data_IF_349065755894
#
_entry.id   IF_349065755894
#
_cell.length_a   1.000
_cell.length_b   1.000
_cell.length_c   1.000
_cell.angle_alpha   90.00
_cell.angle_beta   90.00
_cell.angle_gamma   90.00
#
_symmetry.space_group_name_H-M   'P 1'
#
loop_
_entity.id
_entity.type
_entity.pdbx_description
1 polymer ?
#
# COMPACT_ATOMS: atom_id res chain seq x y z
N UNK A 1 -6.29 -35.97 12.05
CA UNK A 1 -5.53 -34.68 11.55
C UNK A 1 -5.88 -34.77 10.42
N UNK A 2 -7.19 -34.12 9.38
CA UNK A 2 -7.10 -33.98 7.98
C UNK A 2 -6.50 -33.31 7.84
N UNK A 3 -5.51 -33.69 6.67
CA UNK A 3 -4.97 -32.56 6.16
C UNK A 3 -5.92 -31.79 5.18
N UNK A 4 -5.85 -30.54 5.40
CA UNK A 4 -6.69 -29.74 4.64
C UNK A 4 -5.73 -29.25 3.35
N UNK A 5 -6.54 -30.12 2.13
CA UNK A 5 -5.68 -30.19 0.93
C UNK A 5 -5.78 -28.50 0.87
N UNK A 6 -4.43 -27.56 0.71
CA UNK A 6 -4.90 -26.20 0.10
C UNK A 6 -5.13 -26.67 -1.25
N UNK A 7 -5.75 -25.98 -1.67
CA UNK A 7 -6.47 -25.83 -3.03
C UNK A 7 -5.71 -24.76 -3.80
N UNK A 8 -4.60 -25.20 -5.06
CA UNK A 8 -3.80 -24.45 -5.76
C UNK A 8 -4.65 -23.29 -6.50
N UNK A 9 -4.32 -21.94 -6.00
CA UNK A 9 -5.31 -20.94 -6.61
C UNK A 9 -3.94 -20.41 -7.90
N UNK A 10 -4.91 -20.00 -8.56
CA UNK A 10 -4.08 -19.51 -9.88
C UNK A 10 -3.98 -17.58 -9.81
N UNK A 11 -3.35 -17.21 -8.78
CA UNK A 11 -3.09 -15.38 -9.04
C UNK A 11 -2.32 -14.81 -10.06
N UNK A 12 -2.89 -13.35 -10.47
CA UNK A 12 -1.90 -12.40 -11.17
C UNK A 12 -2.07 -11.57 -10.61
N UNK A 13 -0.88 -10.48 -10.15
CA UNK A 13 -0.67 -9.36 -9.00
C UNK A 13 -0.11 -8.26 -10.38
N UNK A 14 -0.61 -7.70 -10.59
CA UNK A 14 -0.76 -6.07 -11.69
C UNK A 14 0.04 -5.34 -10.78
N UNK A 15 1.71 -5.11 -11.09
CA UNK A 15 2.26 -4.09 -10.32
C UNK A 15 3.25 -4.42 -9.47
N UNK A 16 4.56 -4.02 -10.21
CA UNK A 16 5.82 -4.74 -9.17
C UNK A 16 6.21 -3.87 -8.36
N UNK A 17 5.67 -2.79 -7.43
CA UNK A 17 5.98 -2.46 -6.76
C UNK A 17 6.32 -3.17 -5.39
N UNK A 18 7.02 -2.33 -3.93
CA UNK A 18 7.52 -3.49 -3.27
C UNK A 18 6.13 -3.95 -2.84
N UNK A 19 4.72 -3.69 -2.11
CA UNK A 19 3.74 -4.72 -1.83
C UNK A 19 3.14 -5.42 -2.82
N UNK A 20 3.18 -5.39 -4.20
CA UNK A 20 2.97 -6.29 -5.39
C UNK A 20 3.62 -7.43 -5.61
N UNK A 21 5.50 -7.00 -5.13
CA UNK A 21 6.29 -8.16 -5.05
C UNK A 21 6.28 -8.98 -3.79
N UNK A 22 5.95 -8.21 -2.87
CA UNK A 22 5.58 -9.22 -1.58
C UNK A 22 4.31 -9.68 -1.81
N UNK A 23 3.38 -9.09 -2.08
CA UNK A 23 1.93 -10.02 -2.41
C UNK A 23 2.34 -11.48 -3.14
N UNK A 24 3.04 -11.01 -4.54
CA UNK A 24 3.66 -12.65 -5.27
C UNK A 24 4.57 -13.44 -4.68
N UNK A 25 5.40 -13.00 -3.87
CA UNK A 25 6.64 -14.05 -3.52
C UNK A 25 5.84 -14.81 -2.07
N UNK A 26 4.66 -13.65 -1.08
CA UNK A 26 3.89 -14.59 -0.63
C UNK A 26 3.16 -15.38 -0.75
N UNK A 27 2.29 -15.63 -2.07
CA UNK A 27 1.50 -16.08 -2.52
C UNK A 27 1.78 -17.45 -3.12
N UNK A 28 3.20 -17.30 -3.65
CA UNK A 28 4.03 -18.57 -4.51
C UNK A 28 4.34 -19.20 -3.42
N UNK A 29 4.68 -18.53 -2.17
CA UNK A 29 5.58 -19.51 -1.02
C UNK A 29 4.36 -20.34 -0.15
N UNK A 30 3.33 -19.98 -0.22
CA UNK A 30 2.06 -20.97 -0.17
C UNK A 30 1.59 -22.01 -1.06
N UNK A 31 2.64 -21.55 -2.31
CA UNK A 31 2.22 -22.65 -3.30
C UNK A 31 0.78 -22.21 -4.09
N UNK A 32 0.61 -21.20 -4.11
CA UNK A 32 -0.04 -20.78 -5.56
C UNK A 32 0.63 -20.55 -6.67
N UNK A 33 -0.14 -20.60 -7.96
CA UNK A 33 0.38 -20.06 -8.94
C UNK A 33 0.44 -18.50 -9.63
N UNK A 34 1.59 -17.94 -9.48
CA UNK A 34 1.76 -16.62 -9.31
C UNK A 34 2.29 -16.05 -10.62
N UNK A 35 1.86 -14.94 -11.27
CA UNK A 35 2.32 -14.00 -12.24
C UNK A 35 1.96 -12.71 -11.82
N UNK A 36 3.55 -12.20 -11.95
CA UNK A 36 3.62 -10.94 -11.50
C UNK A 36 3.74 -10.16 -12.95
N UNK A 37 3.07 -8.85 -12.93
CA UNK A 37 3.06 -7.88 -14.30
C UNK A 37 3.89 -6.74 -13.64
N UNK A 38 4.44 -5.99 -14.75
CA UNK A 38 4.76 -5.00 -14.78
C UNK A 38 5.57 -4.23 -16.08
N UNK A 39 5.33 -3.10 -16.56
CA UNK A 39 6.05 -2.35 -17.57
C UNK A 39 7.51 -3.08 -17.74
N UNK A 40 8.11 -3.09 -16.65
CA UNK A 40 9.56 -3.20 -16.57
C UNK A 40 9.37 -4.06 -15.16
N UNK A 41 8.86 -5.74 -15.79
CA UNK A 41 8.83 -6.51 -14.27
C UNK A 41 10.45 -7.56 -14.72
N UNK A 42 10.96 -7.35 -13.44
CA UNK A 42 12.18 -7.81 -13.38
C UNK A 42 12.40 -8.78 -12.02
N UNK A 43 12.64 -10.18 -12.21
CA UNK A 43 13.14 -11.02 -11.11
C UNK A 43 12.46 -10.90 -9.79
N UNK A 44 11.77 -11.30 -9.32
CA UNK A 44 11.52 -11.88 -7.78
C UNK A 44 12.11 -12.92 -7.08
N UNK A 45 13.08 -12.57 -6.12
CA UNK A 45 14.29 -12.67 -5.24
C UNK A 45 12.69 -14.01 -4.43
N UNK A 46 13.08 -14.85 -4.07
CA UNK A 46 12.91 -16.18 -3.04
C UNK A 46 11.07 -16.40 -3.85
N UNK A 47 10.86 -17.13 -4.44
CA UNK A 47 10.07 -18.19 -4.84
C UNK A 47 9.74 -18.25 -6.62
N UNK A 48 8.78 -19.55 -7.11
CA UNK A 48 8.32 -19.39 -8.36
C UNK A 48 7.36 -18.42 -8.88
N UNK A 49 7.98 -17.55 -8.49
CA UNK A 49 7.07 -16.36 -9.28
C UNK A 49 7.44 -16.31 -10.98
N UNK A 50 6.14 -16.29 -11.49
CA UNK A 50 6.43 -16.47 -13.05
C UNK A 50 6.11 -14.24 -13.22
N UNK A 51 7.63 -13.74 -13.81
CA UNK A 51 7.54 -12.62 -14.70
C UNK A 51 6.79 -11.88 -15.23
N UNK A 52 5.96 -11.22 -16.04
CA UNK A 52 5.58 -10.89 -17.39
C UNK A 52 5.55 -9.40 -17.84
N UNK A 53 6.34 -9.40 -18.82
CA UNK A 53 6.36 -7.80 -19.24
C UNK A 53 4.65 -7.54 -19.70
N UNK A 54 4.15 -6.43 -19.02
CA UNK A 54 2.78 -5.83 -19.75
C UNK A 54 3.02 -4.38 -19.20
N UNK A 55 1.80 -3.94 -20.00
CA UNK A 55 0.77 -2.32 -19.66
C UNK A 55 -0.53 -2.92 -18.64
N UNK A 56 -0.94 -2.19 -17.89
CA UNK A 56 -1.79 -2.75 -16.87
C UNK A 56 -2.88 -1.77 -17.84
N UNK A 57 -2.88 -1.02 -18.60
CA UNK A 57 -3.61 -0.24 -19.84
C UNK A 57 -3.96 -1.01 -21.01
N UNK A 58 -3.05 -2.56 -21.18
CA UNK A 58 -3.46 -2.77 -22.34
C UNK A 58 -4.45 -4.03 -21.83
N UNK A 59 -6.00 -4.09 -21.96
CA UNK A 59 -6.56 -4.94 -22.01
C UNK A 59 -6.48 -5.69 -22.36
N UNK A 60 -6.18 -5.80 -23.03
CA UNK A 60 -6.20 -7.59 -24.16
C UNK A 60 -4.97 -8.11 -23.86
N UNK A 61 -3.71 -7.55 -23.58
CA UNK A 61 -2.55 -7.99 -22.89
C UNK A 61 -2.81 -8.76 -21.94
N UNK A 62 -3.59 -8.08 -20.47
CA UNK A 62 -4.07 -8.12 -19.35
C UNK A 62 -4.32 -9.85 -19.38
N UNK A 63 -5.89 -9.49 -20.33
CA UNK A 63 -6.67 -10.75 -20.51
C UNK A 63 -6.02 -12.25 -20.42
N UNK A 64 -5.17 -12.16 -21.08
CA UNK A 64 -4.25 -13.03 -21.82
C UNK A 64 -3.61 -14.02 -20.78
N UNK A 65 -3.20 -12.79 -19.98
CA UNK A 65 -1.86 -13.20 -19.33
C UNK A 65 -2.95 -13.81 -18.05
N UNK A 66 -3.97 -12.85 -17.81
CA UNK A 66 -5.06 -13.71 -16.31
C UNK A 66 -5.89 -14.84 -16.82
N UNK A 67 -5.82 -15.26 -18.20
CA UNK A 67 -6.64 -16.58 -18.15
C UNK A 67 -6.45 -17.58 -17.39
N UNK A 68 -7.68 -18.06 -16.47
CA UNK A 68 -7.70 -19.16 -15.73
C UNK A 68 -7.14 -18.71 -14.24
N UNK A 69 -7.55 -17.57 -14.00
CA UNK A 69 -6.86 -16.68 -13.17
C UNK A 69 -7.97 -16.72 -11.66
N UNK A 70 -7.97 -17.51 -10.86
CA UNK A 70 -9.03 -17.05 -9.61
C UNK A 70 -8.83 -15.68 -9.09
N UNK A 71 -8.10 -14.91 -8.56
CA UNK A 71 -7.81 -13.58 -8.27
C UNK A 71 -7.05 -12.74 -9.14
N UNK A 72 -6.88 -11.32 -9.54
CA UNK A 72 -6.39 -10.71 -10.08
C UNK A 72 -5.91 -9.38 -8.86
N UNK A 73 -4.86 -8.83 -8.42
CA UNK A 73 -4.49 -7.89 -6.85
C UNK A 73 -3.95 -7.34 -8.11
N UNK A 74 -4.61 -5.87 -7.72
CA UNK A 74 -4.16 -4.38 -8.61
C UNK A 74 -3.32 -3.88 -7.61
N UNK A 75 -2.00 -3.63 -8.10
CA UNK A 75 -0.97 -3.14 -6.92
C UNK A 75 -0.28 -2.22 -7.75
N UNK A 76 -0.39 -2.35 -8.86
CA UNK A 76 0.23 -0.51 -9.95
C UNK A 76 -0.17 0.15 -9.19
N UNK A 77 0.28 1.18 -9.40
CA UNK A 77 0.31 2.73 -9.03
C UNK A 77 0.67 3.62 -10.76
N UNK A 78 0.15 4.99 -10.90
CA UNK A 78 0.45 6.11 -11.63
C UNK A 78 1.40 6.94 -11.01
N UNK A 79 2.69 7.43 -11.65
CA UNK A 79 2.89 8.69 -11.15
C UNK A 79 2.30 9.51 -10.57
N UNK A 80 2.70 9.91 -9.02
CA UNK A 80 1.80 10.79 -8.15
C UNK A 80 1.23 11.94 -8.37
N UNK A 81 2.09 12.54 -9.67
CA UNK A 81 1.47 13.45 -9.86
C UNK A 81 0.46 13.42 -11.14
N UNK A 82 0.70 12.41 -11.91
CA UNK A 82 -0.52 11.94 -12.90
C UNK A 82 -1.40 11.32 -12.68
N UNK A 83 -1.84 11.15 -11.14
CA UNK A 83 -2.84 9.96 -11.18
C UNK A 83 -4.19 10.81 -11.58
N UNK A 84 -4.64 12.12 -11.42
CA UNK A 84 -6.04 12.17 -12.04
C UNK A 84 -6.08 11.70 -13.56
N UNK A 85 -5.09 11.78 -14.13
CA UNK A 85 -5.14 10.96 -15.98
C UNK A 85 -4.45 9.41 -16.52
N UNK A 86 -3.58 9.15 -15.15
CA UNK A 86 -3.15 8.16 -15.37
C UNK A 86 -3.66 6.97 -15.02
N UNK A 87 -4.21 7.12 -13.53
CA UNK A 87 -4.23 6.04 -12.74
C UNK A 87 -5.67 5.17 -12.84
N UNK A 88 -6.61 6.05 -13.49
CA UNK A 88 -7.78 5.38 -14.06
C UNK A 88 -7.62 4.46 -15.02
N UNK A 89 -7.07 4.55 -16.54
CA UNK A 89 -6.79 3.72 -17.31
C UNK A 89 -5.95 2.51 -16.35
N UNK A 90 -5.53 2.59 -15.57
CA UNK A 90 -4.51 1.28 -15.09
C UNK A 90 -5.64 0.39 -14.15
N UNK A 91 -6.59 0.96 -13.69
CA UNK A 91 -7.31 -0.10 -12.66
C UNK A 91 -8.42 -0.26 -13.77
N UNK A 92 -8.89 0.58 -15.07
CA UNK A 92 -10.26 0.34 -15.56
C UNK A 92 -9.96 -0.77 -16.57
N UNK A 93 -8.21 -0.66 -16.96
CA UNK A 93 -7.64 -2.35 -17.74
C UNK A 93 -7.75 -3.54 -16.68
N UNK A 94 -7.28 -3.64 -15.51
CA UNK A 94 -7.55 -4.18 -14.66
C UNK A 94 -8.80 -4.89 -14.24
N UNK A 95 -9.87 -4.42 -14.34
CA UNK A 95 -10.97 -4.45 -13.63
C UNK A 95 -11.93 -5.35 -15.28
N UNK A 96 -11.18 -4.61 -16.25
CA UNK A 96 -11.62 -5.31 -17.33
C UNK A 96 -11.32 -6.50 -17.48
N UNK A 97 -10.11 -6.61 -17.65
CA UNK A 97 -9.61 -7.89 -17.74
C UNK A 97 -10.17 -9.11 -16.59
N UNK A 98 -10.31 -8.91 -15.74
CA UNK A 98 -10.99 -9.83 -14.80
C UNK A 98 -12.05 -9.83 -14.63
N UNK A 99 -13.20 -8.87 -15.15
CA UNK A 99 -14.63 -9.43 -15.54
C UNK A 99 -14.88 -10.10 -16.82
N UNK A 100 -13.58 -9.80 -17.86
CA UNK A 100 -13.67 -10.67 -18.85
C UNK A 100 -12.81 -12.37 -18.33
N UNK A 101 -12.33 -12.55 -17.41
CA UNK A 101 -11.99 -13.84 -17.44
C UNK A 101 -12.85 -14.50 -16.00
N UNK A 102 -13.37 -13.71 -15.50
CA UNK A 102 -14.55 -14.03 -14.37
C UNK A 102 -13.20 -14.23 -12.85
N UNK A 103 -12.21 -13.43 -12.52
CA UNK A 103 -11.60 -13.47 -11.63
C UNK A 103 -12.32 -12.84 -10.57
N UNK A 104 -12.13 -12.93 -9.25
CA UNK A 104 -12.32 -11.85 -8.34
C UNK A 104 -10.96 -11.09 -8.48
N UNK A 105 -10.94 -9.46 -7.88
CA UNK A 105 -10.57 -8.80 -7.82
C UNK A 105 -9.97 -7.96 -6.65
N UNK A 106 -8.65 -8.09 -5.71
CA UNK A 106 -8.00 -7.53 -5.41
C UNK A 106 -8.07 -5.90 -5.41
N UNK A 107 -7.79 -5.03 -4.66
CA UNK A 107 -7.42 -3.98 -5.02
C UNK A 107 -6.67 -3.07 -3.87
N UNK A 108 -5.32 -3.08 -4.20
CA UNK A 108 -4.39 -1.95 -3.28
C UNK A 108 -4.85 -0.44 -3.02
N UNK A 109 -5.58 0.09 -2.07
CA UNK A 109 -6.48 1.14 -1.72
C UNK A 109 -4.90 1.86 -0.75
N UNK A 110 -5.55 3.15 -0.63
CA UNK A 110 -5.37 3.96 0.47
C UNK A 110 -6.15 4.78 1.48
N UNK A 111 -5.89 5.53 2.26
CA UNK A 111 -6.84 6.23 3.23
C UNK A 111 -7.35 7.71 2.90
N UNK A 112 -6.83 7.92 2.02
CA UNK A 112 -6.99 9.42 1.40
C UNK A 112 -8.49 9.73 0.92
N UNK A 113 -9.49 8.99 0.88
CA UNK A 113 -10.84 9.23 0.21
C UNK A 113 -11.69 9.39 1.52
N UNK A 114 -11.29 9.04 2.63
CA UNK A 114 -11.71 9.66 3.84
C UNK A 114 -11.96 10.42 4.42
N UNK A 115 -10.86 11.82 4.05
CA UNK A 115 -10.79 13.15 3.40
C UNK A 115 -10.13 13.68 5.07
N UNK A 116 -10.09 14.83 5.39
CA UNK A 116 -9.22 15.61 6.63
C UNK A 116 -10.35 15.22 7.67
N UNK A 117 -11.52 15.84 7.57
CA UNK A 117 -13.16 15.74 8.27
C UNK A 117 -13.31 13.85 8.82
N UNK A 118 -12.19 13.12 8.51
CA UNK A 118 -13.14 11.75 8.71
C UNK A 118 -13.26 11.67 10.11
N UNK A 119 -13.75 10.88 11.39
CA UNK A 119 -14.02 10.48 12.57
C UNK A 119 -12.54 9.87 12.62
N UNK A 120 -11.94 9.70 14.08
CA UNK A 120 -11.07 9.29 14.10
C UNK A 120 -11.63 8.01 15.28
N UNK A 121 -10.80 6.62 15.27
CA UNK A 121 -9.99 5.86 14.45
C UNK A 121 -10.99 6.22 13.27
N UNK A 122 -9.98 6.06 12.24
CA UNK A 122 -10.88 6.21 10.48
C UNK A 122 -10.91 4.18 10.55
N UNK A 123 -12.14 4.16 10.23
CA UNK A 123 -13.03 2.79 9.93
C UNK A 123 -13.10 2.33 9.05
N UNK A 124 -12.98 0.58 8.36
CA UNK A 124 -13.70 0.55 6.74
C UNK A 124 -15.23 0.78 6.92
N UNK A 125 -15.71 1.14 7.63
CA UNK A 125 -17.14 1.57 7.61
C UNK A 125 -17.37 2.61 7.52
N UNK A 126 -16.79 3.26 8.01
CA UNK A 126 -16.71 4.93 7.78
C UNK A 126 -17.17 5.41 6.01
N UNK A 127 -17.84 6.14 5.59
CA UNK A 127 -18.13 7.04 3.99
C UNK A 127 -17.12 7.61 3.48
N UNK A 128 -16.53 7.30 2.25
CA UNK A 128 -15.54 8.10 2.05
C UNK A 128 -16.12 9.65 1.54
N UNK A 129 -15.31 10.89 2.30
CA UNK A 129 -15.62 11.85 1.54
C UNK A 129 -14.52 12.74 1.60
N UNK A 130 -13.57 12.43 0.56
CA UNK A 130 -12.54 13.13 0.25
C UNK A 130 -12.45 14.44 -0.03
N UNK A 131 -11.67 15.39 0.79
CA UNK A 131 -11.50 16.51 1.02
C UNK A 131 -10.42 17.36 -0.14
N UNK A 132 -9.18 15.99 -0.91
CA UNK A 132 -8.24 16.13 -1.62
C UNK A 132 -8.71 15.82 -2.98
N UNK A 133 -7.86 15.70 -4.17
CA UNK A 133 -8.34 15.53 -5.39
C UNK A 133 -7.39 14.08 -5.42
N UNK A 134 -6.38 13.97 -4.87
CA UNK A 134 -5.42 12.34 -4.86
C UNK A 134 -6.93 12.03 -3.49
N UNK A 135 -7.23 12.05 -3.14
CA UNK A 135 -8.37 11.01 -2.15
C UNK A 135 -9.71 11.53 -3.15
N UNK A 136 -10.28 12.42 -4.01
CA UNK A 136 -11.42 12.32 -4.96
C UNK A 136 -10.62 10.80 -5.77
N UNK A 137 -9.43 10.90 -6.55
CA UNK A 137 -9.02 9.87 -7.22
C UNK A 137 -9.14 8.20 -6.73
N UNK A 138 -8.95 8.20 -5.29
CA UNK A 138 -9.07 6.74 -4.62
C UNK A 138 -10.32 6.56 -4.60
N UNK A 139 -11.38 7.73 -3.97
CA UNK A 139 -13.10 7.22 -4.23
C UNK A 139 -13.39 6.91 -5.26
N UNK A 140 -12.95 7.25 -6.58
CA UNK A 140 -13.45 6.90 -7.63
C UNK A 140 -13.03 5.75 -7.82
N UNK A 141 -11.53 5.33 -8.10
CA UNK A 141 -11.11 4.35 -7.83
C UNK A 141 -11.87 2.79 -7.15
N UNK A 142 -11.86 3.17 -6.09
CA UNK A 142 -12.98 2.37 -5.60
C UNK A 142 -14.60 1.79 -5.74
N UNK A 143 -14.75 3.17 -5.61
CA UNK A 143 -16.30 3.34 -6.73
C UNK A 143 -16.34 2.22 -8.01
N UNK A 144 -15.58 2.44 -8.78
CA UNK A 144 -15.53 1.65 -10.23
C UNK A 144 -14.85 0.14 -9.84
N UNK A 145 -13.97 -0.31 -8.94
CA UNK A 145 -13.76 -1.17 -8.49
C UNK A 145 -15.20 -2.26 -8.06
N UNK A 146 -15.58 -1.33 -6.90
CA UNK A 146 -16.62 -2.22 -6.31
C UNK A 146 -17.84 -2.24 -7.54
N UNK A 147 -17.96 -1.70 -8.65
CA UNK A 147 -19.35 -1.61 -9.47
C UNK A 147 -18.74 -2.69 -10.24
N UNK A 148 -17.59 -3.03 -10.56
CA UNK A 148 -17.36 -4.46 -11.72
C UNK A 148 -18.21 -5.58 -10.95
N UNK A 149 -18.58 -6.36 -12.12
CA UNK A 149 -19.48 -7.32 -12.60
C UNK A 149 -18.48 -8.78 -11.73
N UNK A 150 -17.44 -8.50 -11.07
CA UNK A 150 -16.70 -9.62 -10.27
C UNK A 150 -16.65 -9.10 -8.78
N UNK A 151 -16.74 -10.07 -8.10
CA UNK A 151 -16.34 -10.09 -6.64
C UNK A 151 -15.65 -8.91 -6.48
N UNK A 152 -15.18 -7.70 -5.58
CA UNK A 152 -13.84 -6.97 -5.11
C UNK A 152 -13.83 -6.67 -3.59
N UNK A 153 -12.82 -6.67 -3.57
CA UNK A 153 -12.47 -6.23 -2.25
C UNK A 153 -11.26 -5.41 -2.14
N UNK A 154 -11.23 -4.07 -1.28
CA UNK A 154 -10.16 -2.98 -1.45
C UNK A 154 -9.12 -3.26 0.13
N UNK A 155 -7.92 -3.15 0.24
CA UNK A 155 -7.42 -3.28 1.15
C UNK A 155 -6.27 -1.72 1.34
N UNK A 156 -7.02 -0.94 2.17
CA UNK A 156 -6.37 0.31 2.28
C UNK A 156 -5.31 0.67 3.23
N UNK A 157 -4.10 0.69 3.06
CA UNK A 157 -3.18 1.08 3.98
C UNK A 157 -2.94 2.64 3.82
N UNK A 158 -2.04 3.05 5.24
CA UNK A 158 -1.55 4.26 4.98
C UNK A 158 -0.31 4.55 4.32
N UNK A 159 0.67 5.61 4.98
CA UNK A 159 1.80 5.61 4.61
C UNK A 159 3.09 4.17 4.84
N UNK A 160 3.62 3.70 3.96
CA UNK A 160 4.48 2.98 4.27
C UNK A 160 5.85 2.67 4.87
N UNK A 161 5.93 1.95 5.63
CA UNK A 161 7.68 1.08 6.38
C UNK A 161 7.76 0.49 5.71
N UNK A 162 8.88 -0.13 5.32
CA UNK A 162 9.68 -1.57 4.81
C UNK A 162 10.30 -1.19 3.09
N UNK A 163 10.90 -2.11 2.94
CA UNK A 163 11.69 -2.40 1.89
C UNK A 163 11.26 -1.83 0.87
N UNK A 164 11.72 -0.56 0.29
CA UNK A 164 11.39 -0.29 -1.25
C UNK A 164 10.63 0.96 -0.76
N UNK A 165 9.72 1.11 0.55
CA UNK A 165 8.79 1.83 0.46
C UNK A 165 8.62 3.35 -0.37
N UNK A 166 8.07 4.01 -0.85
CA UNK A 166 8.31 5.23 -1.19
C UNK A 166 7.21 6.50 -0.49
N UNK A 167 7.94 7.11 0.48
CA UNK A 167 6.96 7.70 1.32
C UNK A 167 7.06 9.08 1.67
N UNK A 168 6.71 10.08 2.22
CA UNK A 168 7.67 11.29 2.98
C UNK A 168 8.69 10.73 3.88
N UNK A 169 8.54 10.08 4.64
CA UNK A 169 9.72 9.67 5.60
C UNK A 169 10.94 9.27 4.44
N UNK A 170 10.87 7.82 3.66
CA UNK A 170 11.60 7.76 3.18
C UNK A 170 12.48 8.47 2.21
N UNK A 171 11.36 9.70 1.95
CA UNK A 171 12.11 10.74 0.41
C UNK A 171 12.53 11.67 1.62
N UNK A 172 12.16 12.10 2.72
CA UNK A 172 12.53 13.35 3.62
C UNK A 172 13.46 12.98 5.10
N UNK A 173 12.82 11.94 5.54
CA UNK A 173 13.99 11.34 6.76
C UNK A 173 14.83 10.81 6.61
N UNK A 174 14.69 9.23 6.32
CA UNK A 174 15.05 8.54 5.92
C UNK A 174 16.58 8.89 5.27
N UNK A 175 17.04 9.40 4.20
CA UNK A 175 18.08 9.87 3.40
C UNK A 175 19.15 10.49 4.37
N UNK A 176 18.47 11.32 5.32
CA UNK A 176 19.65 12.35 6.37
C UNK A 176 19.58 11.01 7.87
N UNK A 177 19.17 10.18 7.83
CA UNK A 177 19.43 9.20 8.80
C UNK A 177 20.50 8.46 8.59
N UNK A 178 20.64 8.07 7.19
CA UNK A 178 21.34 6.96 6.78
C UNK A 178 22.82 7.90 6.55
N UNK A 179 22.74 8.98 6.43
CA UNK A 179 23.92 10.00 6.26
C UNK A 179 24.23 10.14 7.64
N UNK A 180 23.52 9.57 8.60
CA UNK A 180 24.11 10.21 10.24
C UNK A 180 24.28 11.57 10.57
N UNK A 181 23.37 12.32 9.51
CA UNK A 181 22.91 14.14 9.76
C UNK A 181 22.76 14.25 11.05
N UNK A 182 22.91 15.77 11.75
CA UNK A 182 22.51 15.96 12.97
C UNK A 182 21.00 16.70 12.97
N UNK A 183 20.59 16.86 11.95
CA UNK A 183 19.44 17.36 11.73
C UNK A 183 18.49 16.54 10.43
N UNK A 184 17.05 16.48 10.92
CA UNK A 184 16.18 15.74 10.13
C UNK A 184 15.44 17.24 10.16
N UNK A 185 14.52 17.15 8.86
CA UNK A 185 13.56 18.20 8.54
C UNK A 185 12.49 17.28 7.89
N UNK A 186 11.34 17.50 8.74
CA UNK A 186 10.14 16.78 8.26
C UNK A 186 8.67 17.87 8.34
N UNK A 187 7.73 17.45 7.38
CA UNK A 187 6.28 18.45 7.50
C UNK A 187 5.59 17.92 8.49
N UNK A 188 4.39 19.13 8.96
CA UNK A 188 3.72 18.34 9.95
C UNK A 188 3.96 18.46 10.99
N UNK A 189 3.07 18.39 12.35
CA UNK A 189 3.40 18.12 13.60
C UNK A 189 3.93 17.17 13.84
N UNK A 190 5.36 17.31 14.28
CA UNK A 190 6.27 16.17 15.08
C UNK A 190 5.77 15.22 15.35
N UNK A 191 4.82 15.47 17.09
CA UNK A 191 4.66 14.61 17.88
C UNK A 191 3.34 14.16 17.69
N UNK A 192 2.39 14.05 16.76
CA UNK A 192 1.57 13.98 16.19
C UNK A 192 1.67 12.33 16.21
N UNK A 193 0.81 11.21 16.62
CA UNK A 193 0.75 10.25 16.16
C UNK A 193 0.20 9.61 14.97
N UNK A 194 0.90 9.61 13.94
CA UNK A 194 0.56 9.10 12.68
C UNK A 194 0.10 7.43 12.39
N UNK A 195 -0.69 7.09 11.48
CA UNK A 195 -0.50 5.73 11.40
C UNK A 195 0.16 5.17 10.00
N UNK A 196 1.34 4.19 10.52
CA UNK A 196 2.36 3.31 9.53
C UNK A 196 1.82 2.13 9.04
N UNK A 197 1.42 2.02 7.71
CA UNK A 197 1.33 0.19 7.35
C UNK A 197 2.88 0.07 7.24
N UNK A 198 2.99 -1.39 7.16
CA UNK A 198 3.94 -2.36 6.67
C UNK A 198 3.80 -3.05 5.18
N UNK A 199 4.87 -2.63 4.47
CA UNK A 199 4.76 -3.51 3.07
C UNK A 199 4.16 -4.67 3.10
N UNK A 200 4.91 -5.39 3.96
CA UNK A 200 4.48 -7.06 3.92
C UNK A 200 2.97 -7.52 4.62
N UNK A 201 2.72 -6.55 5.97
CA UNK A 201 1.68 -6.85 6.76
C UNK A 201 0.33 -6.30 5.57
N UNK A 202 0.72 -5.60 4.75
CA UNK A 202 -0.51 -4.98 3.73
C UNK A 202 -0.41 -6.21 2.46
N UNK A 203 0.79 -6.74 2.20
CA UNK A 203 0.91 -8.11 1.18
C UNK A 203 0.01 -9.22 1.17
N UNK A 204 0.51 -8.79 3.39
CA UNK A 204 -0.39 -10.32 4.12
C UNK A 204 -2.33 -10.36 3.41
N UNK A 205 -2.49 -9.47 4.12
CA UNK A 205 -3.86 -8.61 3.90
C UNK A 205 -4.07 -8.69 2.66
N UNK A 206 -3.87 -8.42 1.07
CA UNK A 206 -4.15 -8.45 0.14
C UNK A 206 -3.86 -10.01 -0.20
N UNK A 207 -3.41 -10.82 0.72
CA UNK A 207 -3.43 -12.61 -0.04
C UNK A 207 -4.39 -13.19 1.18
N UNK A 208 -4.61 -12.81 2.06
CA UNK A 208 -5.76 -13.40 3.23
C UNK A 208 -7.45 -12.99 2.48
N UNK A 209 -6.68 -11.51 2.07
CA UNK A 209 -8.31 -11.17 1.32
C UNK A 209 -8.70 -11.77 -0.08
N UNK A 210 -8.07 -12.74 -0.82
CA UNK A 210 -8.37 -12.91 -1.80
C UNK A 210 -8.93 -14.30 -1.36
N UNK A 211 -8.75 -15.04 -0.59
CA UNK A 211 -9.48 -16.17 0.12
C UNK A 211 -10.70 -15.67 1.31
N UNK A 212 -10.96 -14.71 1.71
CA UNK A 212 -12.43 -14.40 2.20
C UNK A 212 -13.01 -14.99 2.14
N UNK A 213 -14.19 -15.49 2.42
CA UNK A 213 -15.16 -16.39 2.16
C UNK A 213 -16.33 -15.32 2.79
N UNK A 214 -16.18 -14.38 3.30
CA UNK A 214 -17.66 -13.59 3.69
C UNK A 214 -17.99 -12.84 2.85
N UNK A 215 -18.82 -11.60 2.62
CA UNK A 215 -19.33 -10.89 1.76
C UNK A 215 -18.22 -9.56 1.03
N UNK A 216 -18.08 -10.07 0.09
CA UNK A 216 -17.13 -9.20 -0.78
C UNK A 216 -17.99 -7.52 -1.06
N UNK A 217 -17.30 -6.57 -1.98
CA UNK A 217 -18.09 -5.57 -2.26
C UNK A 217 -17.65 -4.25 -0.72
N UNK A 218 -16.46 -4.54 0.06
CA UNK A 218 -15.91 -4.07 0.93
C UNK A 218 -14.48 -3.77 1.10
N UNK A 219 -14.25 -3.00 1.85
CA UNK A 219 -13.15 -2.52 2.34
C UNK A 219 -12.14 -3.32 3.54
N UNK A 220 -11.15 -3.82 3.92
CA UNK A 220 -10.33 -3.96 5.13
C UNK A 220 -9.20 -2.82 4.97
N UNK A 221 -8.64 -2.72 6.28
CA UNK A 221 -7.54 -1.46 6.53
C UNK A 221 -6.15 -2.41 6.65
N UNK A 222 -5.10 -2.27 5.71
CA UNK A 222 -4.15 -3.27 6.19
C UNK A 222 -3.43 -2.53 7.81
N UNK A 223 -3.09 -3.48 8.43
CA UNK A 223 -2.36 -3.37 9.72
C UNK A 223 -1.30 -2.14 9.95
N UNK A 224 -1.62 -1.53 11.00
CA UNK A 224 -0.61 -0.14 11.19
C UNK A 224 -0.25 -0.33 12.63
N UNK A 225 1.12 0.22 13.15
CA UNK A 225 1.51 0.86 13.81
C UNK A 225 1.08 2.69 14.04
N UNK A 226 1.32 3.16 14.85
CA UNK A 226 0.91 4.75 15.68
C UNK A 226 1.45 5.20 16.39
N UNK A 227 2.65 5.67 15.58
CA UNK A 227 3.94 6.35 15.80
C UNK A 227 4.29 7.81 15.42
N UNK A 228 4.37 8.74 16.31
CA UNK A 228 4.90 10.00 15.88
C UNK A 228 6.36 10.12 14.85
N UNK A 229 6.16 11.24 14.34
CA UNK A 229 7.69 11.32 13.28
C UNK A 229 8.66 11.47 14.66
N UNK A 230 8.75 12.07 15.49
CA UNK A 230 9.69 12.36 16.73
C UNK A 230 9.74 10.75 17.01
N UNK A 231 9.18 10.13 17.54
CA UNK A 231 9.04 8.66 18.21
C UNK A 231 10.16 8.04 16.77
N UNK A 232 9.39 7.84 15.94
CA UNK A 232 9.80 7.20 14.84
C UNK A 232 11.50 7.37 14.42
N UNK A 233 11.86 8.64 14.22
CA UNK A 233 13.32 8.98 13.99
C UNK A 233 13.94 8.72 14.95
N UNK A 234 13.82 8.97 16.25
CA UNK A 234 14.55 7.87 17.44
C UNK A 234 14.43 6.92 17.43
N UNK A 235 13.65 5.70 16.66
CA UNK A 235 13.79 4.81 16.24
C UNK A 235 14.85 4.34 15.77
N UNK A 236 14.66 4.93 14.71
CA UNK A 236 15.67 4.90 13.54
C UNK A 236 17.20 5.01 14.27
N UNK A 237 17.11 6.22 14.93
CA UNK A 237 19.03 6.74 15.30
C UNK A 237 19.11 5.80 15.98
N UNK A 238 18.21 4.82 16.94
CA UNK A 238 18.55 3.79 17.79
C UNK A 238 19.11 2.40 16.91
N UNK A 239 18.16 2.03 15.90
CA UNK A 239 19.19 1.31 15.19
C UNK A 239 20.29 1.45 14.06
N UNK A 240 20.75 2.30 14.21
CA UNK A 240 21.28 3.24 13.36
C UNK A 240 22.83 3.51 14.12
N UNK A 241 22.74 3.29 15.64
CA UNK A 241 23.92 3.20 16.64
C UNK A 241 24.22 4.38 16.40
N UNK A 242 23.18 6.11 16.26
CA UNK A 242 23.52 6.85 16.17
C UNK A 242 23.25 8.03 17.16
N UNK A 243 23.33 9.48 17.44
CA UNK A 243 22.61 10.50 18.53
C UNK A 243 21.73 10.72 17.51
N UNK A 244 20.59 10.74 17.93
CA UNK A 244 19.19 11.17 17.79
C UNK A 244 19.26 12.66 17.15
N UNK A 245 18.41 12.39 15.83
CA UNK A 245 19.19 13.88 15.10
C UNK A 245 18.34 15.46 15.83
N UNK A 246 18.76 16.31 15.83
CA UNK A 246 17.23 17.77 16.04
C UNK A 246 16.53 17.19 15.24
N UNK A 247 15.14 17.72 14.96
CA UNK A 247 13.76 17.25 14.24
C UNK A 247 13.64 18.85 14.70
N UNK A 248 13.39 19.21 12.97
CA UNK A 248 13.09 20.34 12.34
C UNK A 248 11.68 20.48 11.84
N UNK A 249 10.79 21.06 12.26
CA UNK A 249 9.76 21.47 11.17
C UNK A 249 9.97 22.37 10.03
N UNK A 250 9.34 21.64 8.84
CA UNK A 250 9.25 22.28 8.13
C UNK A 250 8.04 23.05 6.90
N UNK A 251 8.07 24.06 6.94
CA UNK A 251 7.02 24.86 6.49
C UNK A 251 6.36 24.34 5.42
N UNK A 252 4.86 24.55 4.61
CA UNK A 252 4.69 23.90 3.41
C UNK A 252 4.97 24.62 2.30
N UNK A 253 5.57 26.25 2.64
CA UNK A 253 6.64 26.45 1.16
C UNK A 253 8.15 25.91 1.48
N UNK A 254 8.79 25.43 2.27
CA UNK A 254 9.88 24.89 2.31
C UNK A 254 9.41 23.65 1.03
N UNK A 255 8.61 22.86 2.27
CA UNK A 255 8.06 21.95 1.26
C UNK A 255 7.77 22.08 -0.21
N UNK A 256 7.25 22.77 -0.87
CA UNK A 256 6.87 23.09 -2.12
C UNK A 256 8.57 23.48 -2.87
N UNK A 257 8.74 24.30 -2.16
CA UNK A 257 10.17 25.08 -2.50
C UNK A 257 11.61 23.46 -2.83
N UNK A 258 11.44 22.33 -2.21
CA UNK A 258 12.46 21.17 -2.74
C UNK A 258 11.61 20.25 -3.74
N UNK A 259 10.59 20.88 -4.51
CA UNK A 259 9.81 20.03 -5.46
C UNK A 259 8.38 19.08 -5.24
N UNK A 260 7.96 19.58 -4.19
CA UNK A 260 7.11 18.29 -3.40
C UNK A 260 5.28 19.17 -3.04
N UNK A 261 5.46 19.86 -4.25
CA UNK A 261 3.93 20.51 -4.76
C UNK A 261 2.56 19.64 -4.08
N UNK A 262 2.88 18.27 -5.03
CA UNK A 262 1.89 17.54 -4.73
C UNK A 262 1.39 17.02 -3.78
N UNK A 263 2.72 17.08 -2.59
CA UNK A 263 2.51 16.81 -1.76
C UNK A 263 1.39 17.15 -0.78
N UNK A 264 1.47 18.68 -0.77
CA UNK A 264 0.60 19.77 0.21
C UNK A 264 -0.67 19.09 0.23
N UNK A 265 -1.49 18.58 -0.60
CA UNK A 265 -2.77 18.43 -0.06
C UNK A 265 -3.18 17.38 0.95
N UNK A 266 -1.86 16.64 1.26
CA UNK A 266 -1.89 15.42 2.18
C UNK A 266 -1.43 15.65 3.36
N UNK A 267 -0.96 17.06 3.46
CA UNK A 267 -0.54 17.24 4.78
C UNK A 267 -0.92 17.35 6.03
N UNK A 268 -2.56 17.29 5.73
CA UNK A 268 -3.36 17.49 6.92
C UNK A 268 -3.03 15.67 7.47
N UNK A 269 -2.90 15.08 7.16
CA UNK A 269 -2.30 13.55 7.53
C UNK A 269 -1.40 13.51 8.60
N UNK A 270 -0.60 13.98 8.30
CA UNK A 270 0.39 14.93 9.52
C UNK A 270 0.49 15.97 10.53
N UNK A 271 -1.31 16.53 10.35
CA UNK A 271 -1.20 17.99 11.56
C UNK A 271 -1.51 17.47 13.08
N UNK A 272 -2.50 16.32 12.53
CA UNK A 272 -3.18 15.90 14.19
C UNK A 272 -2.55 14.09 14.21
N UNK A 273 -3.42 13.68 15.39
CA UNK A 273 -3.23 12.31 15.35
C UNK A 273 -4.13 11.85 14.36
N UNK A 274 -3.42 10.96 13.65
CA UNK A 274 -4.51 10.50 12.24
C UNK A 274 -4.76 8.71 12.68
N UNK A 275 -5.80 8.34 13.30
CA UNK A 275 -5.33 6.54 13.88
C UNK A 275 -6.29 6.20 13.07
N UNK A 276 -6.16 5.18 12.70
CA UNK A 276 -6.90 3.98 12.27
C UNK A 276 -6.98 2.78 12.41
N UNK A 277 -8.46 2.49 12.21
CA UNK A 277 -8.98 0.85 13.01
C UNK A 277 -8.92 -0.06 12.37
N UNK A 278 -8.09 -0.92 12.24
CA UNK A 278 -7.62 -2.47 11.25
C UNK A 278 -8.06 -3.37 11.97
N UNK A 279 -9.20 -3.49 12.92
CA UNK A 279 -9.27 -4.74 13.82
C UNK A 279 -10.25 -5.98 12.95
N UNK A 280 -11.30 -5.82 11.70
CA UNK A 280 -11.45 -6.32 11.02
C UNK A 280 -10.07 -7.16 10.27
N UNK A 281 -9.00 -6.51 9.53
CA UNK A 281 -8.09 -7.93 9.10
C UNK A 281 -7.71 -8.17 10.66
N UNK A 282 -7.54 -8.02 11.98
CA UNK A 282 -7.02 -8.95 12.53
C UNK A 282 -8.03 -10.00 12.72
N UNK A 283 -9.81 -9.96 12.95
CA UNK A 283 -10.50 -10.72 13.27
C UNK A 283 -11.27 -11.98 12.31
N UNK A 284 -11.05 -11.07 10.62
CA UNK A 284 -11.77 -11.69 9.76
C UNK A 284 -10.60 -12.16 8.97
N UNK A 285 -9.42 -11.79 8.56
CA UNK A 285 -8.24 -12.17 7.57
C UNK A 285 -7.12 -12.93 8.51
N UNK A 286 -6.97 -12.98 9.77
CA UNK A 286 -6.39 -13.24 10.61
C UNK A 286 -4.44 -12.17 10.90
N UNK A 287 -4.71 -11.42 10.33
CA UNK A 287 -3.99 -10.44 10.20
C UNK A 287 -3.50 -9.35 11.27
N UNK A 288 -2.11 -9.61 11.77
CA UNK A 288 -2.16 -8.34 13.03
C UNK A 288 -0.60 -7.53 12.24
N UNK A 289 -0.39 -6.64 12.71
CA UNK A 289 0.50 -5.55 12.41
C UNK A 289 1.97 -6.03 13.68
N UNK A 290 2.93 -5.88 12.29
CA UNK A 290 3.91 -6.66 12.75
C UNK A 290 5.07 -5.39 13.90
N UNK A 291 5.63 -5.69 14.80
CA UNK A 291 6.31 -4.85 15.61
C UNK A 291 6.86 -3.26 14.65
N UNK A 292 7.38 -2.67 15.30
CA UNK A 292 7.61 -1.07 14.79
C UNK A 292 9.10 -1.60 14.77
N UNK A 293 9.91 -2.41 15.56
CA UNK A 293 11.63 -2.58 15.06
C UNK A 293 11.46 -3.35 13.75
N UNK A 294 10.54 -4.36 13.83
CA UNK A 294 10.63 -5.58 12.49
C UNK A 294 10.11 -4.09 10.98
N UNK A 295 9.22 -3.41 11.05
CA UNK A 295 9.44 -2.77 9.98
C UNK A 295 10.53 -1.35 9.56
N UNK A 296 11.37 -0.94 10.90
CA UNK A 296 12.03 -0.29 10.88
C UNK A 296 13.62 -1.04 10.06
N UNK A 297 13.92 -2.18 10.81
CA UNK A 297 14.91 -2.98 10.37
C UNK A 297 14.40 -3.49 8.95
N UNK A 298 13.50 -3.57 8.62
CA UNK A 298 13.00 -4.23 7.10
C UNK A 298 13.65 -2.71 5.75
N UNK A 299 12.99 -1.68 6.54
CA UNK A 299 13.14 -0.06 5.91
C UNK A 299 14.57 -0.09 5.74
N UNK A 300 15.40 -0.16 6.89
CA UNK A 300 17.20 -0.15 6.79
C UNK A 300 17.85 -0.97 5.49
N UNK A 301 17.51 -2.47 5.07
CA UNK A 301 17.36 -3.06 4.27
C UNK A 301 17.41 -2.77 3.19
N UNK A 302 16.75 -1.44 2.31
CA UNK A 302 16.26 -0.87 0.84
C UNK A 302 17.87 -0.34 0.76
N UNK A 303 18.32 -1.19 -0.47
CA UNK A 303 19.23 -0.64 -1.37
C UNK A 303 19.22 1.28 -1.43
N UNK A 304 20.31 1.93 -0.65
CA UNK A 304 20.56 3.26 -0.76
C UNK A 304 20.40 3.62 -2.29
#
# INVERSE_FOLDING_TARGET
>A
MVSEEFEVSSYVVVGAGPVGRETARLAAGEGHDVVLTSRNAGSVQGGEVRTVSADATDVAQLVRISRGADVIFMCAMAPYHRWPTEFFPILDGTVKAAETVGAKLVVLGNLYGYGENAATPVSPALPLDPTTRKGTVRTIMWQRAAAATVPAIEVRASDFLGQGAVTYFSLLALPALLKKEAVVSFPGNLDAPHAWSFTKDTAKTLVAAARFTGKWGRAFHAPVQHVSIRDLVGKFAAMLEMKTPELRQMTPTQLSGIGFHEALEMLYLFEKPFRVDAADSEQLLGVRASSLDAMVQDTLQSPA
#
